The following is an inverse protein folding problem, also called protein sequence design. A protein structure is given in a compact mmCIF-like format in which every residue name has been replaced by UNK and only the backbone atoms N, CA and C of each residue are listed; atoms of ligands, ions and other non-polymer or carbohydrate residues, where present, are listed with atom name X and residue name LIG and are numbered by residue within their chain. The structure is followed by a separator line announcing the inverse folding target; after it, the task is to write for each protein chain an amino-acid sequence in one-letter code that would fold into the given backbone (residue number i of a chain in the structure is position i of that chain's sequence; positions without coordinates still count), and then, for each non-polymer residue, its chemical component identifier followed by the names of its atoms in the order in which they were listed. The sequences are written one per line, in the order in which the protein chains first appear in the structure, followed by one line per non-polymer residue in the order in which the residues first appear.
data_IF_058341413898
#
_entry.id   IF_058341413898
#
_cell.length_a   1.000
_cell.length_b   1.000
_cell.length_c   1.000
_cell.angle_alpha   90.00
_cell.angle_beta   90.00
_cell.angle_gamma   90.00
#
_symmetry.space_group_name_H-M   'P 1'
#
loop_
_entity.id
_entity.type
_entity.pdbx_description
1 polymer ?
#
# COMPACT_ATOMS: atom_id res chain seq x y z
N UNK A 1 -16.13 26.54 -17.98
CA UNK A 1 -16.90 25.68 -18.06
C UNK A 1 -16.22 24.08 -17.28
N UNK A 2 -15.35 23.67 -17.77
CA UNK A 2 -14.04 22.78 -17.50
C UNK A 2 -13.83 22.73 -16.14
N UNK A 3 -13.45 24.24 -15.57
CA UNK A 3 -12.64 24.37 -14.34
C UNK A 3 -13.79 24.40 -13.13
N UNK A 4 -14.79 24.62 -13.30
CA UNK A 4 -16.15 24.47 -12.33
C UNK A 4 -16.65 23.10 -12.85
N UNK A 5 -16.70 22.26 -13.35
CA UNK A 5 -16.52 21.01 -13.74
C UNK A 5 -15.32 20.25 -12.47
N UNK A 6 -14.19 20.07 -12.84
CA UNK A 6 -13.00 20.02 -12.20
C UNK A 6 -13.19 19.99 -10.21
N UNK A 7 -13.82 21.32 -10.12
CA UNK A 7 -14.32 21.86 -8.91
C UNK A 7 -14.96 20.76 -7.88
N UNK A 8 -16.14 20.95 -8.57
CA UNK A 8 -17.45 20.39 -8.40
C UNK A 8 -16.98 18.14 -7.46
N UNK A 9 -15.80 18.12 -9.11
CA UNK A 9 -15.52 16.96 -8.64
C UNK A 9 -14.47 16.46 -7.60
N UNK A 10 -13.85 17.37 -7.85
CA UNK A 10 -13.02 17.21 -6.47
C UNK A 10 -13.56 17.47 -4.60
N UNK A 11 -14.72 18.20 -5.08
CA UNK A 11 -15.33 18.62 -3.70
C UNK A 11 -16.40 17.27 -3.70
N UNK A 12 -17.19 16.77 -4.83
CA UNK A 12 -17.58 15.52 -4.24
C UNK A 12 -16.28 14.21 -3.84
N UNK A 13 -15.37 14.39 -4.51
CA UNK A 13 -14.55 13.20 -4.05
C UNK A 13 -14.36 13.56 -2.32
N UNK A 14 -13.96 14.54 -2.41
CA UNK A 14 -13.46 15.21 -0.65
C UNK A 14 -14.63 14.56 -0.24
N UNK A 15 -15.78 14.92 -0.45
CA UNK A 15 -17.12 14.74 0.59
C UNK A 15 -16.99 13.06 0.86
N UNK A 16 -16.89 12.05 -0.97
CA UNK A 16 -17.34 10.69 -0.56
C UNK A 16 -16.41 10.84 0.83
N UNK A 17 -14.92 10.36 0.65
CA UNK A 17 -13.70 10.44 1.28
C UNK A 17 -13.60 10.71 2.43
N UNK A 18 -14.35 12.29 3.19
CA UNK A 18 -14.24 12.39 4.51
C UNK A 18 -16.07 11.30 5.48
N UNK A 19 -16.72 10.75 4.20
CA UNK A 19 -18.09 10.14 4.57
C UNK A 19 -17.19 8.09 4.42
N UNK A 20 -16.40 8.25 3.96
CA UNK A 20 -15.94 6.51 3.96
C UNK A 20 -15.10 6.70 5.32
N UNK A 21 -14.35 7.52 5.59
CA UNK A 21 -13.48 7.42 6.94
C UNK A 21 -14.32 7.53 8.18
N UNK A 22 -15.54 8.51 8.04
CA UNK A 22 -16.07 8.68 9.54
C UNK A 22 -17.02 7.39 9.76
N UNK A 23 -17.44 6.39 8.83
CA UNK A 23 -17.54 4.90 8.51
C UNK A 23 -16.62 4.37 9.45
N UNK A 24 -15.29 4.41 8.66
CA UNK A 24 -14.33 2.93 8.94
C UNK A 24 -13.86 3.38 10.27
N UNK A 25 -13.76 4.62 10.96
CA UNK A 25 -13.34 5.52 12.56
C UNK A 25 -14.47 5.02 12.99
N UNK A 26 -15.33 5.02 12.88
CA UNK A 26 -16.65 4.37 13.81
C UNK A 26 -16.59 3.00 14.80
N UNK A 27 -16.17 2.37 13.74
CA UNK A 27 -16.53 0.48 14.53
C UNK A 27 -14.88 0.86 15.50
N UNK A 28 -13.53 1.06 15.06
CA UNK A 28 -13.02 0.44 16.24
C UNK A 28 -13.17 1.38 17.11
N UNK A 29 -13.51 2.83 17.08
CA UNK A 29 -13.20 3.82 18.13
C UNK A 29 -14.38 3.10 19.07
N UNK A 30 -16.19 2.68 18.29
CA UNK A 30 -16.91 2.27 19.63
C UNK A 30 -16.40 0.67 20.56
N UNK A 31 -15.75 0.02 19.64
CA UNK A 31 -14.85 -1.14 20.32
C UNK A 31 -14.10 -0.51 21.63
N UNK A 32 -13.49 0.36 21.08
CA UNK A 32 -12.48 0.68 22.15
C UNK A 32 -12.98 1.42 23.78
N UNK A 33 -14.20 2.62 22.94
CA UNK A 33 -15.54 2.88 24.02
C UNK A 33 -16.05 1.74 25.17
N UNK A 34 -16.18 0.76 23.89
CA UNK A 34 -17.44 -0.31 24.43
C UNK A 34 -16.51 -1.16 25.72
N UNK A 35 -14.55 -1.64 25.35
CA UNK A 35 -14.06 -2.26 26.07
C UNK A 35 -13.11 -1.27 27.36
N UNK A 36 -13.12 -0.27 27.29
CA UNK A 36 -12.48 0.80 28.30
C UNK A 36 -14.17 1.08 29.14
N UNK A 37 -15.31 0.52 28.86
CA UNK A 37 -16.15 0.99 29.96
C UNK A 37 -16.26 -0.13 31.01
N UNK A 38 -15.49 -1.45 30.95
CA UNK A 38 -15.42 -2.73 31.32
C UNK A 38 -14.51 -2.01 33.13
N UNK A 39 -14.69 -2.64 34.07
CA UNK A 39 -14.00 -2.24 35.29
C UNK A 39 -12.77 -3.11 35.69
N UNK A 40 -12.68 -3.99 34.63
CA UNK A 40 -11.36 -4.86 34.66
C UNK A 40 -11.18 -5.11 33.20
N UNK A 41 -9.85 -4.54 32.40
CA UNK A 41 -9.39 -5.13 30.95
C UNK A 41 -8.38 -6.24 31.41
N UNK A 42 -8.50 -7.39 30.97
CA UNK A 42 -8.07 -8.37 30.43
C UNK A 42 -6.79 -7.77 29.58
N UNK A 43 -5.63 -9.02 29.60
CA UNK A 43 -4.57 -9.14 29.14
C UNK A 43 -4.80 -9.32 27.59
N UNK A 44 -5.86 -10.28 27.11
CA UNK A 44 -6.51 -10.33 25.98
C UNK A 44 -7.10 -9.44 25.73
N UNK A 45 -8.24 -8.01 26.05
CA UNK A 45 -8.33 -7.46 25.89
C UNK A 45 -7.99 -6.07 25.58
N UNK A 46 -6.95 -6.24 26.29
CA UNK A 46 -5.85 -5.00 25.91
C UNK A 46 -4.95 -4.97 24.78
N UNK A 47 -4.55 -6.24 24.65
CA UNK A 47 -4.01 -6.87 23.22
C UNK A 47 -5.28 -6.13 22.02
N UNK A 48 -6.86 -6.64 22.16
CA UNK A 48 -7.75 -6.08 21.42
C UNK A 48 -7.45 -4.46 21.24
N UNK A 49 -7.42 -4.07 21.46
CA UNK A 49 -7.42 -2.58 22.03
C UNK A 49 -5.95 -2.05 20.98
N UNK A 50 -5.22 -2.38 21.54
CA UNK A 50 -3.76 -2.28 20.85
C UNK A 50 -3.94 -2.41 19.59
N UNK A 51 -4.87 -3.49 19.15
CA UNK A 51 -4.97 -3.47 17.52
C UNK A 51 -6.16 -2.70 16.99
N UNK A 52 -6.63 -1.99 17.57
CA UNK A 52 -7.98 -1.10 17.04
C UNK A 52 -7.36 0.40 17.36
N UNK A 53 -6.08 0.51 18.46
CA UNK A 53 -5.49 1.83 18.13
C UNK A 53 -5.11 2.07 16.53
N UNK A 54 -3.79 0.87 16.75
CA UNK A 54 -2.99 0.91 15.22
C UNK A 54 -4.24 0.18 13.86
N UNK A 55 -4.87 -0.27 13.66
CA UNK A 55 -6.47 0.36 13.02
C UNK A 55 -6.83 1.62 13.05
N UNK A 56 -6.91 2.45 13.56
CA UNK A 56 -7.32 3.94 13.86
C UNK A 56 -6.16 4.76 13.39
N UNK A 57 -4.90 4.35 13.61
CA UNK A 57 -3.70 4.97 13.15
C UNK A 57 -3.49 4.77 11.66
N UNK A 58 -3.44 3.32 11.32
CA UNK A 58 -3.47 3.01 9.77
C UNK A 58 -4.31 4.46 9.03
N UNK A 59 -5.87 3.76 9.59
CA UNK A 59 -6.86 5.29 8.43
C UNK A 59 -6.65 6.23 8.59
N UNK A 60 -6.16 6.88 9.42
CA UNK A 60 -5.71 8.53 9.74
C UNK A 60 -4.29 8.85 8.62
N UNK A 61 -3.44 7.59 9.12
CA UNK A 61 -2.61 7.55 7.94
C UNK A 61 -2.78 7.87 6.58
N UNK A 62 -3.29 6.88 6.52
CA UNK A 62 -4.04 7.05 4.83
C UNK A 62 -4.66 7.76 4.40
N UNK A 63 -5.46 8.22 5.49
CA UNK A 63 -6.40 9.88 5.08
C UNK A 63 -5.19 11.09 5.16
N UNK A 64 -4.46 10.84 5.89
CA UNK A 64 -3.38 12.64 5.65
C UNK A 64 -2.61 12.30 4.59
N UNK A 65 -1.91 10.68 3.87
CA UNK A 65 -1.21 10.94 2.91
C UNK A 65 -2.43 11.33 1.38
N UNK A 66 -3.72 10.53 1.39
CA UNK A 66 -4.54 11.48 -0.01
C UNK A 66 -4.92 12.66 0.39
N UNK A 67 -4.68 13.38 1.88
CA UNK A 67 -5.33 14.71 1.49
C UNK A 67 -4.16 15.40 1.61
N UNK A 68 -3.19 14.57 0.69
CA UNK A 68 -2.04 15.50 0.55
C UNK A 68 -0.99 15.50 1.44
N UNK A 69 -0.59 14.92 2.49
CA UNK A 69 0.30 15.49 3.25
C UNK A 69 1.94 14.67 2.92
N UNK A 70 2.22 13.68 1.77
CA UNK A 70 3.01 13.56 1.47
C UNK A 70 3.46 14.27 0.28
N UNK A 71 2.79 15.38 -0.51
CA UNK A 71 3.18 16.47 -0.96
C UNK A 71 4.26 17.44 -0.30
N UNK A 72 4.58 17.64 0.77
CA UNK A 72 5.31 18.52 1.50
C UNK A 72 6.53 17.76 1.76
N UNK A 73 6.52 16.16 2.09
CA UNK A 73 7.75 15.47 2.12
C UNK A 73 8.83 15.54 1.18
N UNK A 74 9.81 16.39 1.79
CA UNK A 74 11.34 16.19 1.02
C UNK A 74 11.70 14.87 0.40
N UNK A 75 12.16 14.65 -0.61
CA UNK A 75 13.12 13.70 -1.46
C UNK A 75 13.93 13.55 -0.97
N UNK A 76 14.98 12.68 -0.34
CA UNK A 76 16.14 12.68 -0.15
C UNK A 76 16.53 11.11 -0.18
N UNK A 77 17.81 10.97 -0.45
CA UNK A 77 19.02 9.87 -1.32
C UNK A 77 18.67 8.63 0.17
N UNK A 78 18.02 6.91 -0.37
CA UNK A 78 18.25 6.46 0.54
C UNK A 78 18.63 5.04 0.40
N UNK A 79 19.04 4.20 0.75
CA UNK A 79 19.41 2.78 0.36
C UNK A 79 17.94 2.25 0.42
N UNK A 80 17.50 1.84 -0.63
CA UNK A 80 16.02 1.18 -0.93
C UNK A 80 15.59 -0.22 -0.48
N UNK A 81 16.40 -1.04 -0.42
CA UNK A 81 16.45 -2.45 -0.27
C UNK A 81 16.55 -2.13 1.40
N UNK A 82 17.01 -1.04 2.18
CA UNK A 82 16.99 -1.01 3.58
C UNK A 82 15.53 -0.75 3.88
N UNK A 83 15.09 0.12 3.59
CA UNK A 83 14.16 0.89 3.82
C UNK A 83 13.00 -0.56 3.45
N UNK A 84 12.78 -0.57 2.32
CA UNK A 84 11.59 -2.28 1.87
C UNK A 84 11.72 -3.02 3.10
N UNK A 85 13.14 -3.32 3.49
CA UNK A 85 13.49 -4.56 4.47
C UNK A 85 12.85 -4.05 5.87
N UNK A 86 12.48 -3.13 6.29
CA UNK A 86 12.13 -2.17 7.16
C UNK A 86 11.03 -2.31 7.25
N UNK A 87 10.09 -2.10 5.96
CA UNK A 87 8.71 -1.98 5.88
C UNK A 87 8.35 -3.50 5.93
N UNK A 88 9.19 -4.72 5.55
CA UNK A 88 8.50 -5.71 5.55
C UNK A 88 8.78 -6.29 7.10
N UNK A 89 9.32 -5.78 7.52
CA UNK A 89 9.95 -6.34 9.49
C UNK A 89 8.54 -6.28 9.76
N UNK A 90 7.32 -6.00 10.15
CA UNK A 90 6.01 -5.47 10.36
C UNK A 90 5.15 -6.90 9.96
N UNK A 91 5.81 -7.46 8.26
CA UNK A 91 4.84 -9.18 8.41
C UNK A 91 5.41 -10.00 9.03
N UNK A 92 5.07 -11.73 8.68
CA UNK A 92 5.75 -12.97 8.94
C UNK A 92 6.88 -13.25 8.22
N UNK A 93 7.42 -13.14 8.69
CA UNK A 93 8.91 -13.63 8.02
C UNK A 93 8.77 -15.09 7.35
N UNK A 94 7.83 -15.79 7.83
CA UNK A 94 7.98 -17.25 7.04
C UNK A 94 7.09 -17.30 5.72
N UNK A 95 6.05 -15.96 6.06
CA UNK A 95 5.17 -15.90 4.54
C UNK A 95 5.70 -14.88 3.67
N UNK A 96 6.45 -13.83 4.13
CA UNK A 96 7.08 -12.77 2.98
C UNK A 96 8.41 -13.29 3.11
N UNK A 97 9.07 -13.18 1.59
CA UNK A 97 10.36 -13.70 0.78
C UNK A 97 10.75 -11.92 0.49
N UNK A 98 11.89 -11.88 0.53
CA UNK A 98 12.76 -10.43 0.09
C UNK A 98 13.57 -10.63 -1.27
N UNK A 99 13.45 -10.33 -2.19
CA UNK A 99 14.45 -10.24 -3.15
C UNK A 99 14.96 -8.68 -3.46
N UNK A 100 15.80 -8.48 -2.99
CA UNK A 100 15.93 -6.72 -2.99
C UNK A 100 17.57 -6.48 -3.05
N UNK A 101 17.69 -6.41 -4.20
CA UNK A 101 18.72 -5.92 -5.18
C UNK A 101 19.51 -4.27 -4.71
N UNK A 102 20.57 -4.34 -3.70
CA UNK A 102 20.85 -2.99 -3.42
C UNK A 102 20.79 -2.22 -4.19
N UNK A 103 20.02 -1.04 -3.94
CA UNK A 103 20.14 0.06 -5.09
C UNK A 103 19.31 1.72 -3.97
N UNK A 104 20.24 2.40 -4.25
CA UNK A 104 20.17 3.70 -3.25
C UNK A 104 19.44 4.69 -4.76
N UNK A 105 18.16 5.54 -3.90
CA UNK A 105 17.06 6.07 -4.76
C UNK A 105 16.69 7.41 -4.29
N UNK A 106 16.61 8.59 -5.20
CA UNK A 106 15.79 9.87 -4.30
C UNK A 106 14.33 9.75 -3.73
N UNK A 107 13.90 9.45 -2.88
CA UNK A 107 12.84 8.94 -2.90
C UNK A 107 11.93 9.76 -1.62
N UNK A 108 10.66 10.26 -1.12
CA UNK A 108 9.97 10.62 0.21
C UNK A 108 9.88 9.23 1.14
N UNK A 109 10.36 8.98 1.64
CA UNK A 109 10.74 7.08 2.68
C UNK A 109 9.37 7.72 3.45
N UNK A 110 8.60 8.32 3.45
CA UNK A 110 7.62 8.15 4.71
C UNK A 110 6.31 7.32 3.18
N UNK A 111 6.47 8.41 2.68
CA UNK A 111 5.11 8.25 1.63
C UNK A 111 5.32 6.85 0.87
N UNK A 112 6.37 6.61 0.70
CA UNK A 112 7.13 5.43 -0.19
C UNK A 112 6.56 4.26 0.45
N UNK A 113 7.34 4.20 1.95
CA UNK A 113 7.24 2.91 2.91
C UNK A 113 5.97 2.77 3.28
N UNK A 114 4.90 3.67 3.60
CA UNK A 114 3.80 3.66 3.35
C UNK A 114 2.87 3.08 2.26
N UNK A 115 3.35 3.21 0.79
CA UNK A 115 2.47 2.89 -0.08
C UNK A 115 3.37 1.38 -0.46
N UNK A 116 4.35 0.82 0.02
CA UNK A 116 4.51 -0.64 -0.04
C UNK A 116 4.17 -1.30 1.15
N UNK A 117 3.85 -0.74 2.13
CA UNK A 117 2.74 -1.71 3.37
C UNK A 117 1.85 -1.62 2.77
N UNK A 118 1.27 -0.91 2.12
CA UNK A 118 -0.14 -0.92 1.61
C UNK A 118 -0.20 -2.20 0.57
N UNK A 119 0.70 -2.06 -0.42
CA UNK A 119 0.93 -3.53 -1.09
C UNK A 119 0.86 -4.61 -0.99
N UNK A 120 1.89 -4.38 0.65
CA UNK A 120 2.24 -6.14 1.29
C UNK A 120 1.30 -6.67 1.88
N UNK A 121 0.12 -5.63 2.39
CA UNK A 121 -1.01 -5.67 3.11
C UNK A 121 -2.48 -6.14 2.27
N UNK A 122 -2.31 -5.60 0.73
CA UNK A 122 -3.48 -6.10 0.20
C UNK A 122 -2.90 -7.53 -0.61
N UNK A 123 -1.30 -8.05 -0.68
CA UNK A 123 -1.35 -9.20 -0.72
C UNK A 123 -1.76 -10.49 -0.20
N UNK A 124 -1.41 -10.31 1.65
CA UNK A 124 -2.16 -10.80 2.55
C UNK A 124 -3.65 -10.62 2.58
N UNK A 125 -3.95 -9.69 2.57
CA UNK A 125 -6.05 -9.85 2.33
C UNK A 125 -6.45 -10.23 1.36
N UNK A 126 -5.78 -10.44 0.13
CA UNK A 126 -6.41 -10.56 -1.04
C UNK A 126 -5.94 -11.54 -2.06
N UNK A 127 -4.36 -11.97 -1.77
CA UNK A 127 -4.01 -12.79 -2.43
C UNK A 127 -3.64 -13.95 -1.52
N UNK A 128 -2.74 -14.80 -2.01
CA UNK A 128 -2.41 -16.33 -1.39
C UNK A 128 -0.64 -16.35 -1.25
N UNK A 129 -0.46 -17.02 -0.43
CA UNK A 129 0.93 -17.16 0.62
C UNK A 129 1.97 -18.08 -0.50
N UNK A 130 3.07 -17.83 -0.84
CA UNK A 130 4.05 -17.09 0.14
C UNK A 130 3.62 -15.65 -1.12
N UNK A 131 3.89 -14.63 0.10
CA UNK A 131 4.48 -13.32 -0.54
C UNK A 131 4.97 -12.65 -0.70
N UNK A 132 6.13 -12.35 -2.44
CA UNK A 132 7.47 -11.47 -2.63
C UNK A 132 7.71 -10.36 -2.42
N UNK A 133 8.58 -9.66 -1.87
CA UNK A 133 8.75 -8.33 -2.06
C UNK A 133 9.95 -8.45 -2.93
N UNK A 134 9.95 -7.89 -4.50
CA UNK A 134 10.76 -7.41 -4.97
C UNK A 134 11.45 -5.91 -5.60
N UNK A 135 12.80 -6.08 -5.27
CA UNK A 135 13.25 -4.68 -6.32
C UNK A 135 14.44 -4.92 -7.14
N UNK A 136 14.31 -4.36 -8.06
CA UNK A 136 15.38 -4.07 -9.48
C UNK A 136 15.32 -3.69 -10.41
N UNK A 137 16.57 -3.15 -11.21
CA UNK A 137 16.04 -2.06 -12.35
C UNK A 137 16.00 -2.92 -13.25
N UNK A 138 14.77 -2.26 -14.00
CA UNK A 138 14.30 -2.66 -15.33
C UNK A 138 14.03 -1.38 -16.48
N UNK A 139 15.07 -1.75 -17.53
CA UNK A 139 14.68 -0.15 -18.53
C UNK A 139 15.25 1.03 -17.98
N UNK A 140 15.82 0.84 -17.06
CA UNK A 140 16.23 2.49 -16.23
C UNK A 140 15.46 3.27 -15.58
N UNK A 141 14.39 1.97 -14.88
CA UNK A 141 13.31 2.17 -13.77
C UNK A 141 13.50 1.29 -12.50
N UNK A 142 13.77 1.78 -11.41
CA UNK A 142 13.44 0.95 -10.22
C UNK A 142 12.26 0.43 -10.20
N UNK A 143 12.23 -0.88 -9.93
CA UNK A 143 10.73 -1.83 -10.12
C UNK A 143 11.12 -2.17 -8.24
N UNK A 144 9.63 -1.81 -7.52
CA UNK A 144 9.18 -2.55 -6.39
C UNK A 144 8.14 -3.54 -6.85
N UNK A 145 8.52 -4.64 -7.10
CA UNK A 145 7.09 -5.57 -7.02
C UNK A 145 6.71 -6.09 -5.79
N UNK A 146 5.69 -6.56 -5.71
CA UNK A 146 4.70 -7.08 -4.65
C UNK A 146 3.85 -8.28 -4.96
N UNK A 147 4.36 -9.47 -5.21
CA UNK A 147 4.07 -10.94 -5.55
C UNK A 147 3.05 -11.63 -4.65
N UNK A 148 2.00 -12.17 -5.06
CA UNK A 148 1.40 -13.22 -4.63
C UNK A 148 1.08 -14.54 -5.53
N UNK A 149 0.50 -15.11 -4.71
CA UNK A 149 0.06 -16.68 -5.66
C UNK A 149 -1.43 -17.17 -5.84
N UNK A 150 -2.24 -15.77 -5.82
CA UNK A 150 -3.63 -15.55 -6.22
C UNK A 150 -3.49 -15.38 -7.64
N UNK A 151 -4.97 -15.09 -8.34
CA UNK A 151 -5.29 -15.01 -9.23
C UNK A 151 -5.38 -13.61 -9.45
N UNK A 152 -5.06 -12.63 -8.61
CA UNK A 152 -5.33 -11.37 -9.05
C UNK A 152 -6.62 -10.63 -9.07
N UNK A 153 -6.80 -9.75 -9.57
CA UNK A 153 -7.92 -9.23 -9.97
C UNK A 153 -7.97 -8.94 -11.80
N UNK A 154 -9.11 -9.50 -12.72
CA UNK A 154 -9.32 -8.75 -13.66
C UNK A 154 -8.52 -7.51 -14.04
N UNK A 155 -8.10 -7.82 -15.35
CA UNK A 155 -7.66 -6.44 -16.08
C UNK A 155 -8.38 -5.31 -15.80
N UNK A 156 -9.76 -5.87 -16.71
CA UNK A 156 -10.69 -4.32 -16.57
C UNK A 156 -11.30 -3.67 -15.22
N UNK A 157 -10.70 -4.43 -14.21
CA UNK A 157 -11.40 -3.85 -13.15
C UNK A 157 -9.89 -2.94 -12.46
N UNK A 158 -8.94 -2.76 -13.15
CA UNK A 158 -7.85 -2.59 -12.67
C UNK A 158 -7.79 -0.77 -12.57
N UNK A 159 -7.97 0.25 -13.16
CA UNK A 159 -8.39 1.23 -13.19
C UNK A 159 -9.96 1.40 -12.20
N UNK A 160 -10.63 0.45 -11.87
CA UNK A 160 -11.78 1.03 -10.57
C UNK A 160 -11.15 0.82 -9.77
N UNK A 161 -10.02 -0.37 -9.59
CA UNK A 161 -9.52 -0.83 -7.77
C UNK A 161 -8.32 0.41 -7.89
N UNK A 162 -8.63 1.41 -8.60
CA UNK A 162 -7.07 2.45 -8.24
C UNK A 162 -8.14 3.90 -7.51
N UNK A 163 -9.22 3.83 -7.96
CA UNK A 163 -10.18 4.20 -7.02
C UNK A 163 -10.91 4.76 -5.69
N UNK A 164 -10.26 5.62 -5.27
CA UNK A 164 -10.60 5.90 -4.09
C UNK A 164 -12.11 5.05 -3.40
N UNK A 165 -12.08 4.60 -1.81
CA UNK A 165 -13.39 3.64 -1.06
C UNK A 165 -14.38 2.55 -2.46
N UNK A 166 -13.55 2.43 -3.63
CA UNK A 166 -14.14 1.36 -4.74
C UNK A 166 -13.46 -0.04 -3.92
N UNK A 167 -14.25 -1.07 -3.98
CA UNK A 167 -13.96 -2.37 -3.42
C UNK A 167 -14.41 -3.51 -4.15
N UNK A 168 -13.38 -4.21 -4.96
CA UNK A 168 -14.06 -5.31 -6.06
C UNK A 168 -14.94 -5.96 -5.17
N UNK A 169 -14.68 -6.42 -4.21
CA UNK A 169 -15.18 -7.85 -3.14
C UNK A 169 -15.89 -7.22 -2.02
N UNK A 170 -17.17 -7.05 -1.91
CA UNK A 170 -17.20 -6.64 -0.45
C UNK A 170 -17.83 -7.87 0.52
N UNK A 171 -17.65 -9.38 -0.24
CA UNK A 171 -18.08 -10.29 0.64
C UNK A 171 -16.60 -10.75 1.32
N UNK A 172 -15.21 -10.77 1.15
CA UNK A 172 -14.38 -11.11 1.73
C UNK A 172 -13.68 -10.20 2.93
N UNK A 173 -14.29 -8.70 2.92
CA UNK A 173 -14.04 -7.84 3.92
C UNK A 173 -13.64 -8.38 4.85
N UNK A 174 -12.54 -9.02 5.64
CA UNK A 174 -11.96 -8.60 6.86
C UNK A 174 -12.20 -7.03 7.52
N UNK A 175 -13.14 -6.99 8.62
CA UNK A 175 -12.93 -5.78 8.86
C UNK A 175 -11.68 -4.45 8.76
N UNK A 176 -11.77 -3.41 8.02
CA UNK A 176 -11.02 -2.42 8.37
C UNK A 176 -9.91 -2.28 7.02
N UNK A 177 -10.77 -2.49 6.24
CA UNK A 177 -9.74 -1.98 4.48
C UNK A 177 -10.85 -1.09 4.10
N UNK A 178 -10.40 0.23 4.02
CA UNK A 178 -11.65 1.36 3.52
C UNK A 178 -11.70 1.71 1.53
N UNK A 179 -10.75 0.63 1.03
CA UNK A 179 -10.89 0.94 -0.26
C UNK A 179 -10.09 1.91 -0.73
N UNK A 180 -8.90 2.64 0.42
CA UNK A 180 -8.11 3.62 0.03
C UNK A 180 -6.65 3.13 -0.41
N UNK A 181 -6.35 1.92 0.10
CA UNK A 181 -4.64 1.77 -0.44
C UNK A 181 -4.22 1.50 -1.23
N UNK A 182 -5.11 0.90 -2.35
CA UNK A 182 -4.45 1.10 -3.98
C UNK A 182 -4.73 2.49 -4.39
N UNK A 183 -5.57 3.27 -3.95
CA UNK A 183 -5.40 5.25 -4.54
C UNK A 183 -4.63 5.82 -4.30
N UNK A 184 -4.12 5.16 -2.57
CA UNK A 184 -2.79 5.83 -2.12
C UNK A 184 -1.63 5.89 -2.73
N UNK A 185 -1.76 4.58 -2.93
CA UNK A 185 0.18 3.84 -3.88
C UNK A 185 0.04 4.23 -5.19
N UNK A 186 -1.09 4.73 -5.59
CA UNK A 186 -1.17 5.30 -7.24
C UNK A 186 -0.97 6.85 -7.03
N UNK A 187 -1.36 7.49 -6.36
CA UNK A 187 -1.15 8.67 -5.84
C UNK A 187 0.55 9.04 -5.25
N UNK A 188 0.79 8.19 -4.29
CA UNK A 188 2.40 7.75 -4.52
C UNK A 188 3.05 8.04 -5.26
N UNK A 189 2.68 6.68 -5.97
CA UNK A 189 3.82 6.62 -7.53
C UNK A 189 3.83 8.49 -8.40
N UNK A 190 2.53 8.45 -8.80
CA UNK A 190 2.55 10.48 -9.48
C UNK A 190 3.39 11.12 -8.84
N UNK A 191 3.38 11.35 -7.43
CA UNK A 191 4.26 12.06 -6.55
C UNK A 191 5.60 11.90 -6.77
N UNK A 192 6.08 10.54 -7.45
CA UNK A 192 7.43 9.83 -7.63
C UNK A 192 8.08 9.99 -9.36
N UNK A 193 6.78 10.59 -9.62
CA UNK A 193 6.52 10.40 -11.11
C UNK A 193 6.83 9.07 -12.34
N UNK A 194 6.23 8.36 -10.73
CA UNK A 194 6.41 6.43 -11.67
C UNK A 194 5.18 6.43 -11.94
N UNK A 195 4.95 5.07 -11.97
CA UNK A 195 4.00 4.32 -11.94
C UNK A 195 3.26 3.47 -11.71
N UNK A 196 1.96 2.60 -11.95
CA UNK A 196 1.32 1.83 -10.93
C UNK A 196 0.85 0.54 -12.27
N UNK A 197 1.47 -0.84 -11.88
CA UNK A 197 0.33 -1.83 -12.93
C UNK A 197 0.49 -3.04 -11.91
N UNK A 198 -0.50 -3.40 -12.73
CA UNK A 198 -0.72 -4.88 -12.56
C UNK A 198 -0.14 -6.21 -13.70
N UNK A 199 0.54 -7.45 -12.84
CA UNK A 199 1.01 -8.46 -13.52
C UNK A 199 0.71 -9.42 -13.46
N UNK A 200 -0.03 -10.28 -14.49
CA UNK A 200 -0.61 -11.78 -14.46
C UNK A 200 0.36 -12.38 -14.89
N UNK A 201 0.74 -13.80 -14.68
CA UNK A 201 1.11 -14.60 -15.23
C UNK A 201 0.74 -16.36 -15.30
N UNK A 202 0.01 -16.59 -16.50
CA UNK A 202 -0.52 -17.75 -16.78
C UNK A 202 0.40 -19.28 -15.91
N UNK A 203 1.05 -19.40 -16.41
CA UNK A 203 2.22 -20.75 -16.27
C UNK A 203 3.61 -19.86 -15.04
N UNK A 204 3.80 -20.58 -14.36
CA UNK A 204 4.58 -19.94 -13.12
C UNK A 204 5.46 -21.23 -12.92
N UNK A 205 6.79 -21.43 -13.01
CA UNK A 205 7.57 -22.06 -12.46
C UNK A 205 8.04 -21.80 -11.02
N UNK A 206 6.95 -22.46 -10.07
CA UNK A 206 7.68 -22.53 -8.96
C UNK A 206 9.07 -22.03 -7.75
N UNK A 207 9.95 -22.73 -8.90
CA UNK A 207 11.19 -22.78 -8.47
C UNK A 207 11.69 -20.99 -8.57
N UNK A 208 11.79 -20.97 -10.01
CA UNK A 208 12.15 -19.63 -10.52
C UNK A 208 11.31 -18.35 -10.86
N UNK A 209 9.85 -18.16 -10.58
CA UNK A 209 8.92 -17.14 -10.32
C UNK A 209 9.02 -16.98 -9.29
N UNK A 210 8.42 -15.34 -9.03
CA UNK A 210 8.34 -15.01 -8.01
C UNK A 210 6.44 -15.10 -7.19
N UNK A 211 5.65 -15.20 -8.36
CA UNK A 211 4.09 -15.81 -8.22
C UNK A 211 3.44 -15.37 -9.13
N UNK A 212 2.50 -15.42 -9.01
CA UNK A 212 1.32 -15.63 -9.94
C UNK A 212 0.50 -14.38 -10.62
N UNK A 213 0.42 -13.40 -9.30
CA UNK A 213 -0.16 -11.81 -9.54
C UNK A 213 1.10 -11.14 -9.15
N UNK A 214 1.11 -9.59 -9.51
CA UNK A 214 1.93 -8.29 -8.62
C UNK A 214 1.20 -7.38 -9.21
N UNK A 215 1.55 -6.47 -8.19
CA UNK A 215 1.28 -4.84 -8.28
C UNK A 215 2.92 -4.48 -8.22
N UNK A 216 3.39 -3.66 -9.62
CA UNK A 216 4.47 -3.01 -9.78
C UNK A 216 4.29 -1.79 -9.60
N UNK A 217 5.13 -0.95 -9.00
CA UNK A 217 5.26 0.18 -8.85
C UNK A 217 6.76 0.45 -8.94
N UNK A 218 6.74 1.51 -10.44
CA UNK A 218 8.51 1.83 -10.76
C UNK A 218 8.17 3.34 -10.72
N UNK A 219 9.75 3.49 -10.66
CA UNK A 219 9.87 5.32 -10.47
C UNK A 219 11.13 5.27 -11.39
N UNK A 220 11.59 6.47 -12.36
CA UNK A 220 12.23 7.13 -13.30
C UNK A 220 13.67 7.24 -11.84
N UNK A 221 14.85 6.28 -12.55
CA UNK A 221 16.20 6.41 -12.30
C UNK A 221 16.60 7.98 -12.77
N UNK A 222 17.07 8.48 -12.44
CA UNK A 222 17.87 9.59 -12.57
C UNK A 222 19.30 9.44 -12.77
N UNK A 223 19.82 10.36 -14.42
CA UNK A 223 21.27 9.96 -14.91
C UNK A 223 22.18 9.95 -13.30
N UNK A 224 22.70 8.42 -13.06
CA UNK A 224 23.89 8.97 -12.33
C UNK A 224 23.49 7.97 -11.07
N UNK A 225 22.31 7.26 -10.77
CA UNK A 225 21.74 6.37 -10.11
C UNK A 225 22.23 5.44 -10.29
N UNK A 226 22.48 4.97 -11.66
CA UNK A 226 22.96 3.50 -12.22
C UNK A 226 24.31 2.86 -11.81
N UNK A 227 25.12 3.90 -10.60
CA UNK A 227 26.54 3.42 -10.75
C UNK A 227 26.71 2.52 -9.61
N UNK A 228 25.92 1.74 -9.11
CA UNK A 228 26.24 1.47 -7.65
C UNK A 228 25.80 -0.44 -8.44
N UNK A 229 25.05 -0.73 -9.41
CA UNK A 229 24.98 -2.28 -9.52
C UNK A 229 25.92 -3.09 -10.35
N UNK A 230 27.00 -2.32 -10.71
CA UNK A 230 28.91 -2.68 -11.30
C UNK A 230 29.92 -2.70 -10.39
N UNK A 231 29.60 -3.47 -9.24
CA UNK A 231 30.77 -3.88 -8.30
C UNK A 231 30.44 -4.93 -7.51
#
# INVERSE_FOLDING_TARGET
NAMVQRLAANRRERATMLAGIAHDLRAPITRLQFRLSMPQLSADERERCAGDLQSLERITGQFLLFAGGGDSETSVQVPLDQLLAEVASSHPADQLRLDLAPLSVSVKPVALGRAIANLIDNAFSYGVAPVILRLHVDNSRCCIEVWDQGTGMPAQQWEEALQPFHRLDSSRGQQGHCGLGLAIVSHVARLHGGQLECIHRDEVDLGTDPGRFAIRFSLPLLDGQTKSLKS
#
